data_IF_884395296772
#
_entry.id   IF_884395296772
#
_cell.length_a   1.000
_cell.length_b   1.000
_cell.length_c   1.000
_cell.angle_alpha   90.00
_cell.angle_beta   90.00
_cell.angle_gamma   90.00
#
_symmetry.space_group_name_H-M   'P 1'
#
loop_
_entity.id
_entity.type
_entity.pdbx_description
1 polymer ?
#
# COMPACT_ATOMS: atom_id res chain seq x y z
N UNK A 1 18.33 -33.60 -5.88
CA UNK A 1 17.47 -33.93 -4.73
C UNK A 1 18.42 -33.72 -3.50
N UNK A 2 18.41 -32.36 -3.19
CA UNK A 2 19.78 -31.70 -2.08
C UNK A 2 19.41 -30.28 -2.32
N UNK A 3 18.07 -29.82 -2.13
CA UNK A 3 17.66 -28.29 -1.60
C UNK A 3 16.15 -28.61 -0.87
N UNK A 4 15.51 -29.45 -0.84
CA UNK A 4 14.23 -29.06 -0.57
C UNK A 4 14.33 -29.76 1.15
N UNK A 5 15.51 -30.73 1.79
CA UNK A 5 15.87 -31.02 2.70
C UNK A 5 16.17 -30.10 3.85
N UNK A 6 16.44 -28.79 2.98
CA UNK A 6 17.10 -27.39 4.19
C UNK A 6 16.16 -26.72 4.97
N UNK A 7 15.28 -26.23 4.09
CA UNK A 7 14.06 -25.66 5.19
C UNK A 7 12.88 -25.99 6.29
N UNK A 8 12.37 -27.20 5.90
CA UNK A 8 12.08 -28.58 6.74
C UNK A 8 12.70 -28.75 7.62
N UNK A 9 13.82 -29.13 7.52
CA UNK A 9 14.99 -29.17 9.09
C UNK A 9 15.11 -28.32 9.68
N UNK A 10 15.33 -26.82 9.34
CA UNK A 10 15.38 -25.97 9.91
C UNK A 10 14.36 -25.14 10.70
N UNK A 11 12.76 -26.36 9.95
CA UNK A 11 11.48 -26.13 11.06
C UNK A 11 11.95 -26.76 12.04
N UNK A 12 12.09 -28.06 12.18
CA UNK A 12 12.68 -28.84 13.39
C UNK A 12 13.35 -28.56 14.19
N UNK A 13 14.67 -28.33 13.56
CA UNK A 13 15.95 -27.65 14.18
C UNK A 13 15.46 -26.38 15.42
N UNK A 14 15.23 -25.48 14.70
CA UNK A 14 15.04 -24.54 15.74
C UNK A 14 13.67 -23.72 16.24
N UNK A 15 13.94 -24.14 17.04
CA UNK A 15 12.86 -23.95 18.66
C UNK A 15 12.49 -22.70 18.44
N UNK A 16 12.64 -21.53 17.73
CA UNK A 16 12.01 -20.34 17.41
C UNK A 16 11.65 -19.92 15.67
N UNK A 17 11.95 -20.77 15.07
CA UNK A 17 11.28 -21.09 13.91
C UNK A 17 10.10 -20.37 13.58
N UNK A 18 8.82 -21.03 14.30
CA UNK A 18 7.39 -20.48 14.70
C UNK A 18 7.23 -19.02 15.08
N UNK A 19 8.58 -18.19 15.98
CA UNK A 19 8.13 -17.06 15.97
C UNK A 19 8.79 -16.29 14.62
N UNK A 20 9.99 -16.35 14.32
CA UNK A 20 10.50 -15.85 12.90
C UNK A 20 9.44 -15.96 11.58
N UNK A 21 8.87 -17.00 11.94
CA UNK A 21 7.57 -16.85 10.59
C UNK A 21 6.65 -15.93 11.08
N UNK A 22 6.08 -15.72 12.07
CA UNK A 22 5.20 -15.00 12.14
C UNK A 22 5.84 -13.49 12.20
N UNK A 23 6.81 -13.17 11.80
CA UNK A 23 7.58 -11.46 12.03
C UNK A 23 7.47 -11.59 10.11
N UNK A 24 7.36 -13.01 9.60
CA UNK A 24 7.56 -12.97 8.03
C UNK A 24 6.87 -11.56 7.25
N UNK A 25 5.27 -11.59 7.55
CA UNK A 25 4.60 -10.49 6.77
C UNK A 25 4.48 -9.44 6.93
N UNK A 26 4.80 -9.03 8.49
CA UNK A 26 4.82 -7.60 9.16
C UNK A 26 6.04 -7.02 8.21
N UNK A 27 7.52 -7.70 8.21
CA UNK A 27 8.96 -7.44 7.75
C UNK A 27 8.29 -6.96 6.33
N UNK A 28 7.77 -7.83 5.46
CA UNK A 28 7.46 -7.91 4.38
C UNK A 28 6.32 -7.06 4.03
N UNK A 29 5.37 -6.17 4.98
CA UNK A 29 4.52 -5.13 4.95
C UNK A 29 5.33 -3.68 5.07
N UNK A 30 6.34 -4.06 5.56
CA UNK A 30 6.85 -2.58 5.78
C UNK A 30 8.03 -2.28 4.80
N UNK A 31 8.38 -3.05 4.04
CA UNK A 31 9.40 -3.37 2.97
C UNK A 31 8.61 -3.18 1.74
N UNK A 32 7.90 -3.60 1.56
CA UNK A 32 6.05 -3.30 0.42
C UNK A 32 5.65 -1.83 0.90
N UNK A 33 5.55 -1.43 2.25
CA UNK A 33 5.25 0.10 2.24
C UNK A 33 6.27 1.08 1.84
N UNK A 34 7.55 1.04 2.39
CA UNK A 34 8.77 1.77 1.47
C UNK A 34 8.68 1.60 -0.63
N UNK A 35 8.82 0.37 -1.05
CA UNK A 35 8.84 0.53 -1.95
C UNK A 35 7.38 1.17 -2.77
N UNK A 36 6.32 1.30 -1.71
CA UNK A 36 5.06 1.60 -2.71
C UNK A 36 4.96 3.04 -2.79
N UNK A 37 5.43 4.00 -1.49
CA UNK A 37 5.80 5.25 -1.58
C UNK A 37 6.63 5.62 -2.62
N UNK A 38 7.87 4.90 -3.27
CA UNK A 38 8.64 5.21 -4.09
C UNK A 38 8.34 4.60 -5.92
N UNK A 39 7.40 3.87 -5.50
CA UNK A 39 7.05 2.96 -7.03
C UNK A 39 6.76 3.93 -8.16
N UNK A 40 5.77 4.79 -7.53
CA UNK A 40 5.12 5.64 -8.68
C UNK A 40 6.29 6.58 -9.45
N UNK A 41 7.68 7.16 -8.62
CA UNK A 41 8.67 7.87 -9.30
C UNK A 41 9.67 7.16 -10.27
N UNK A 42 9.33 6.18 -10.32
CA UNK A 42 10.39 5.41 -10.96
C UNK A 42 9.92 5.60 -12.64
N UNK A 43 9.09 5.99 -12.56
CA UNK A 43 8.68 6.60 -14.33
C UNK A 43 9.73 7.40 -14.64
N UNK A 44 10.53 8.18 -13.68
CA UNK A 44 11.49 9.70 -13.92
C UNK A 44 12.84 8.59 -14.45
N UNK A 45 12.83 7.21 -14.14
CA UNK A 45 14.13 6.38 -14.23
C UNK A 45 13.96 5.28 -15.43
N UNK A 46 12.59 5.12 -16.22
CA UNK A 46 12.15 4.12 -17.19
C UNK A 46 12.32 5.25 -18.54
N UNK A 47 13.11 4.83 -19.69
CA UNK A 47 13.22 5.47 -20.63
C UNK A 47 11.88 5.27 -21.24
N UNK A 48 11.20 6.69 -22.21
CA UNK A 48 9.70 6.47 -22.41
C UNK A 48 8.39 6.43 -21.81
N UNK A 49 8.91 6.74 -20.34
CA UNK A 49 7.58 7.09 -19.33
C UNK A 49 7.57 8.67 -19.10
N UNK A 50 6.42 9.42 -19.14
CA UNK A 50 6.49 10.68 -18.17
C UNK A 50 6.74 11.04 -16.89
N UNK A 51 6.50 11.65 -16.48
CA UNK A 51 6.45 12.13 -15.08
C UNK A 51 4.69 12.19 -14.59
N UNK A 52 4.37 11.20 -14.18
CA UNK A 52 2.83 10.96 -13.57
C UNK A 52 2.61 9.77 -14.87
N UNK A 53 3.59 8.78 -14.76
CA UNK A 53 3.02 7.51 -15.76
C UNK A 53 1.54 7.06 -15.29
N UNK A 54 0.72 6.77 -15.75
CA UNK A 54 -0.42 5.69 -15.42
C UNK A 54 -0.34 4.57 -15.44
N UNK A 55 0.77 3.99 -15.83
CA UNK A 55 1.25 3.00 -15.26
C UNK A 55 2.05 2.24 -13.93
N UNK A 56 2.79 3.79 -13.40
CA UNK A 56 3.48 3.33 -12.07
C UNK A 56 2.46 4.36 -11.13
N UNK A 57 2.06 5.13 -11.53
CA UNK A 57 0.75 5.50 -11.11
C UNK A 57 -0.69 4.86 -10.78
N UNK A 58 -0.56 3.28 -10.49
CA UNK A 58 -1.79 2.59 -10.72
C UNK A 58 -1.92 1.52 -9.38
N UNK A 59 -2.68 1.08 -9.04
CA UNK A 59 -3.00 -0.26 -8.58
C UNK A 59 -2.69 -1.79 -9.04
N UNK A 60 -1.96 -1.44 -10.45
CA UNK A 60 -1.67 -2.31 -11.25
C UNK A 60 -0.52 -3.07 -10.76
N UNK A 61 0.55 -2.68 -9.60
CA UNK A 61 1.91 -3.71 -9.36
C UNK A 61 1.12 -3.62 -8.26
N UNK A 62 0.63 -3.60 -7.10
CA UNK A 62 -0.25 -4.28 -5.84
C UNK A 62 -1.07 -5.28 -6.24
N UNK A 63 -1.93 -5.18 -7.79
CA UNK A 63 -2.73 -6.31 -8.07
C UNK A 63 -1.92 -7.47 -8.61
N UNK A 64 -0.58 -7.12 -9.10
CA UNK A 64 0.59 -7.75 -9.53
C UNK A 64 0.73 -8.87 -8.21
N UNK A 65 1.44 -8.03 -7.17
CA UNK A 65 1.76 -8.63 -6.23
C UNK A 65 0.82 -9.66 -5.60
N UNK A 66 -0.61 -9.13 -5.24
CA UNK A 66 -1.03 -9.81 -4.48
C UNK A 66 -1.39 -11.11 -4.87
N UNK A 67 -1.20 -11.52 -6.76
CA UNK A 67 -1.42 -12.56 -7.09
C UNK A 67 -0.59 -13.54 -6.97
N UNK A 68 1.30 -12.98 -6.99
CA UNK A 68 1.62 -13.90 -6.86
C UNK A 68 2.79 -13.90 -5.92
N UNK A 69 2.75 -12.64 -4.74
CA UNK A 69 3.56 -13.10 -3.25
C UNK A 69 2.72 -13.16 -2.23
N UNK A 70 3.33 -12.51 -1.04
CA UNK A 70 2.94 -12.60 0.10
C UNK A 70 1.60 -11.78 0.30
N UNK A 71 0.96 -11.67 0.91
CA UNK A 71 -0.22 -10.58 1.16
C UNK A 71 0.47 -9.34 2.51
N UNK A 72 1.25 -9.76 3.02
CA UNK A 72 2.07 -8.47 4.08
C UNK A 72 3.02 -7.80 2.69
N UNK A 73 3.41 -8.45 1.43
CA UNK A 73 3.87 -7.67 0.90
C UNK A 73 2.99 -6.73 -0.01
N UNK A 74 1.55 -7.40 -0.47
CA UNK A 74 0.78 -6.38 -1.12
C UNK A 74 0.26 -5.81 -0.60
N UNK A 75 -0.07 -6.16 0.59
CA UNK A 75 -0.92 -4.91 1.53
C UNK A 75 0.28 -3.94 1.83
N UNK A 76 1.48 -4.08 2.51
CA UNK A 76 2.28 -2.78 2.26
C UNK A 76 2.47 -2.27 0.73
N UNK A 77 2.30 -2.64 0.14
CA UNK A 77 2.84 -1.99 -1.48
C UNK A 77 1.44 -1.53 -1.48
N UNK A 78 0.38 -1.72 -1.92
CA UNK A 78 -0.90 -0.73 -1.69
C UNK A 78 -0.76 0.22 -1.16
N UNK A 79 -0.80 0.18 0.26
CA UNK A 79 -0.51 1.30 1.13
C UNK A 79 0.67 2.47 0.63
N UNK A 80 1.68 1.69 0.84
CA UNK A 80 2.78 2.89 -0.07
C UNK A 80 2.30 3.83 -1.36
N UNK A 81 1.72 2.79 -2.68
CA UNK A 81 1.32 3.52 -3.22
C UNK A 81 -0.35 4.22 -3.37
N UNK A 82 -0.99 4.21 -2.68
CA UNK A 82 -1.85 5.06 -2.32
C UNK A 82 -1.38 6.07 -1.65
N UNK A 83 -1.04 6.10 -0.59
CA UNK A 83 -0.16 7.84 0.16
C UNK A 83 0.42 8.13 -0.74
N UNK A 84 1.30 7.90 -1.38
CA UNK A 84 2.05 9.15 -2.73
C UNK A 84 1.31 9.40 -3.58
N UNK A 85 0.45 8.64 -4.18
CA UNK A 85 -1.03 9.27 -5.25
C UNK A 85 -2.17 10.06 -4.58
N UNK A 86 -2.13 9.50 -2.98
CA UNK A 86 -3.27 10.90 -2.47
C UNK A 86 -2.26 11.94 -2.05
N UNK A 87 -0.99 12.31 -2.12
CA UNK A 87 -0.23 13.22 -2.16
C UNK A 87 -0.35 14.62 -3.61
N UNK A 88 -0.55 13.20 -4.43
CA UNK A 88 -0.16 13.56 -6.01
C UNK A 88 -1.16 14.46 -6.50
N UNK A 89 -2.50 13.91 -5.97
CA UNK A 89 -4.14 14.60 -6.33
C UNK A 89 -4.42 15.80 -5.90
N UNK A 90 -3.23 16.19 -5.29
CA UNK A 90 -3.15 17.89 -4.66
C UNK A 90 -2.43 19.18 -5.19
N UNK A 91 -2.21 18.94 -6.74
CA UNK A 91 -1.03 19.78 -7.26
C UNK A 91 -1.98 21.05 -6.94
N UNK A 92 -0.41 22.23 -7.53
CA UNK A 92 -1.34 23.68 -7.71
C UNK A 92 -2.31 23.98 -8.71
N UNK A 93 -1.89 22.89 -9.38
CA UNK A 93 -2.71 23.28 -10.71
C UNK A 93 -2.67 22.01 -11.65
N UNK A 94 -3.92 21.66 -12.17
CA UNK A 94 -3.70 20.13 -12.89
C UNK A 94 -3.16 20.52 -14.56
N UNK A 95 -1.92 20.41 -14.76
CA UNK A 95 -1.58 21.18 -15.96
C UNK A 95 0.41 20.50 -16.14
N UNK A 96 0.70 20.62 -16.96
CA UNK A 96 1.90 20.33 -17.16
C UNK A 96 2.30 18.62 -16.79
N UNK A 97 3.69 18.71 -15.49
CA UNK A 97 3.77 17.45 -15.04
C UNK A 97 2.57 17.00 -14.05
N UNK A 98 1.80 17.79 -13.75
CA UNK A 98 0.52 17.28 -12.66
C UNK A 98 -0.63 15.83 -13.76
N UNK A 99 -0.07 15.92 -14.94
CA UNK A 99 -0.90 15.30 -15.67
C UNK A 99 -0.65 13.86 -15.91
N UNK A 100 -1.79 13.12 -15.55
CA UNK A 100 -1.17 11.34 -15.68
C UNK A 100 -1.15 11.15 -17.65
N UNK A 101 0.15 10.15 -17.87
CA UNK A 101 0.59 10.37 -19.21
C UNK A 101 0.73 8.66 -19.11
N UNK A 102 0.23 7.97 -20.43
CA UNK A 102 0.67 7.07 -21.02
C UNK A 102 1.63 6.73 -22.10
N UNK A 103 2.14 6.27 -22.44
CA UNK A 103 3.43 5.58 -23.10
C UNK A 103 2.06 5.96 -24.51
N UNK A 104 3.18 6.02 -25.76
CA UNK A 104 2.39 6.66 -27.06
C UNK A 104 1.25 7.61 -26.83
N UNK A 105 0.15 7.55 -25.92
CA UNK A 105 -0.69 8.08 -26.02
C UNK A 105 -0.78 9.15 -25.57
N UNK A 106 0.38 9.90 -24.53
CA UNK A 106 0.49 11.27 -23.47
C UNK A 106 -0.61 11.19 -23.17
N UNK A 107 -0.82 12.57 -22.13
CA UNK A 107 -1.47 13.11 -21.02
C UNK A 107 -3.06 12.79 -21.63
N UNK A 108 -3.92 12.05 -20.40
CA UNK A 108 -5.00 11.90 -20.62
C UNK A 108 -6.04 12.89 -19.85
N UNK A 109 -5.02 14.62 -19.94
CA UNK A 109 -5.88 16.16 -19.34
C UNK A 109 -6.31 16.07 -18.04
N UNK A 110 -6.76 16.93 -17.75
CA UNK A 110 -7.01 17.55 -16.57
C UNK A 110 -8.10 17.12 -15.58
N UNK A 111 -9.16 16.74 -16.78
CA UNK A 111 -10.58 16.15 -15.90
C UNK A 111 -10.19 14.44 -15.42
N UNK A 112 -9.32 13.81 -16.09
CA UNK A 112 -9.22 11.89 -15.90
C UNK A 112 -8.04 12.23 -15.11
N UNK A 113 -6.97 12.82 -15.33
CA UNK A 113 -5.95 12.90 -14.52
C UNK A 113 -5.88 12.86 -12.92
N UNK A 114 -7.39 13.51 -12.36
CA UNK A 114 -7.70 13.21 -10.80
C UNK A 114 -8.48 11.89 -10.79
N UNK A 115 -9.13 11.88 -11.83
CA UNK A 115 -10.02 10.77 -11.91
C UNK A 115 -9.17 9.29 -11.72
N UNK A 116 -8.22 9.41 -12.40
CA UNK A 116 -7.61 8.22 -12.36
C UNK A 116 -6.55 7.52 -11.40
N UNK A 117 -6.26 9.01 -10.39
CA UNK A 117 -5.57 9.05 -9.27
C UNK A 117 -6.37 8.69 -8.43
N UNK A 118 -7.41 9.06 -8.43
CA UNK A 118 -8.67 8.56 -7.15
C UNK A 118 -9.15 7.01 -7.39
N UNK A 119 -9.18 6.29 -8.37
CA UNK A 119 -9.78 5.11 -8.79
C UNK A 119 -8.49 4.25 -8.08
N UNK A 120 -7.29 4.52 -8.40
CA UNK A 120 -6.21 3.51 -7.96
C UNK A 120 -5.69 3.73 -6.78
N UNK A 121 -5.97 5.27 -6.28
CA UNK A 121 -6.12 5.26 -4.45
C UNK A 121 -7.02 3.91 -4.24
N UNK A 122 -8.54 3.91 -4.54
CA UNK A 122 -9.50 2.96 -4.29
C UNK A 122 -8.88 1.50 -4.39
N UNK A 123 -8.22 1.27 -5.60
CA UNK A 123 -7.82 0.41 -5.72
C UNK A 123 -7.22 -0.13 -4.97
N UNK A 124 -5.72 0.48 -4.67
CA UNK A 124 -4.91 0.39 -3.76
C UNK A 124 -5.26 -0.37 -2.63
N UNK A 125 -6.55 0.41 -1.59
CA UNK A 125 -7.51 -0.03 -0.55
C UNK A 125 -7.51 -0.92 -0.69
N UNK A 126 -8.43 -1.51 -1.84
CA UNK A 126 -9.05 -2.57 -2.17
C UNK A 126 -8.14 -3.74 -1.89
N UNK A 127 -7.59 -3.78 -2.58
CA UNK A 127 -5.93 -4.49 -2.39
C UNK A 127 -5.52 -4.74 -1.28
N UNK A 128 -5.29 -3.82 -0.31
CA UNK A 128 -4.48 -4.12 1.01
C UNK A 128 -6.26 -4.60 1.74
N UNK A 129 -7.03 -4.53 1.78
CA UNK A 129 -8.14 -4.85 2.55
C UNK A 129 -8.35 -6.48 2.10
N UNK A 130 -8.22 -7.04 1.01
CA UNK A 130 -8.46 -8.35 0.89
C UNK A 130 -6.81 -8.91 0.79
N UNK A 131 -5.73 -8.39 1.40
CA UNK A 131 -4.72 -8.91 1.36
C UNK A 131 -4.46 -9.39 3.08
N UNK A 132 -5.38 -8.00 3.65
CA UNK A 132 -5.56 -8.21 5.09
C UNK A 132 -6.48 -9.27 5.75
N UNK A 133 -7.27 -9.65 4.81
CA UNK A 133 -8.43 -10.92 5.55
C UNK A 133 -7.76 -11.97 5.45
N UNK A 134 -6.57 -12.35 4.40
CA UNK A 134 -6.21 -13.35 4.69
C UNK A 134 -4.74 -13.54 5.49
N UNK A 135 -4.42 -12.82 6.35
CA UNK A 135 -3.28 -12.17 6.92
C UNK A 135 -3.89 -12.59 8.63
N UNK A 136 -3.08 -13.40 9.51
CA UNK A 136 -3.19 -13.80 10.89
C UNK A 136 -3.45 -12.17 11.96
N UNK A 137 -4.48 -12.83 12.70
CA UNK A 137 -4.36 -11.35 13.77
C UNK A 137 -3.41 -10.82 14.01
N UNK A 138 -2.35 -11.31 14.81
CA UNK A 138 -1.17 -10.56 15.01
C UNK A 138 -0.37 -9.93 13.97
N UNK A 139 -0.23 -10.34 12.79
CA UNK A 139 0.35 -9.61 11.38
C UNK A 139 -0.61 -8.33 11.44
N UNK A 140 -1.58 -8.31 11.78
CA UNK A 140 -2.44 -7.42 11.43
C UNK A 140 -2.28 -6.04 12.73
N UNK A 141 -1.76 -6.55 13.96
CA UNK A 141 -1.95 -5.75 14.46
C UNK A 141 -0.77 -5.03 14.73
N UNK A 142 0.72 -5.55 14.20
CA UNK A 142 1.60 -5.46 13.82
C UNK A 142 1.76 -4.42 12.86
N UNK A 143 1.11 -4.72 11.07
CA UNK A 143 0.96 -3.52 10.41
C UNK A 143 -0.35 -1.84 10.63
N UNK A 144 -1.20 -2.30 12.16
CA UNK A 144 -2.14 -1.15 12.33
C UNK A 144 -0.92 -0.27 12.92
N UNK A 145 -0.16 -0.99 13.68
CA UNK A 145 1.31 0.05 14.21
C UNK A 145 2.09 0.57 14.03
N UNK A 146 2.42 0.32 12.63
CA UNK A 146 3.41 0.72 11.97
C UNK A 146 2.58 1.53 11.05
N UNK A 147 1.19 1.04 10.83
CA UNK A 147 0.30 2.37 9.94
C UNK A 147 0.18 3.97 11.10
N UNK A 148 0.03 3.44 11.92
CA UNK A 148 -0.37 4.01 13.08
C UNK A 148 1.22 5.17 13.31
N UNK A 149 1.86 4.15 13.41
CA UNK A 149 3.30 5.06 14.04
C UNK A 149 3.60 6.20 12.77
N UNK A 150 3.49 5.70 11.20
CA UNK A 150 3.41 6.32 9.92
C UNK A 150 2.47 7.68 9.96
N UNK A 151 1.24 7.34 10.38
CA UNK A 151 0.50 8.40 10.58
C UNK A 151 0.96 9.43 11.41
N UNK A 152 1.11 9.25 12.81
CA UNK A 152 1.40 10.07 13.48
C UNK A 152 2.97 10.85 13.59
N UNK A 153 4.31 10.21 12.70
CA UNK A 153 4.92 10.41 12.33
C UNK A 153 5.26 11.38 10.73
N UNK A 154 4.00 11.14 10.00
CA UNK A 154 3.63 12.21 8.81
C UNK A 154 3.11 13.49 9.52
N UNK A 155 2.09 13.67 10.87
CA UNK A 155 1.32 14.47 10.90
C UNK A 155 2.47 15.70 11.70
N UNK A 156 3.36 14.81 12.27
CA UNK A 156 4.16 15.59 13.09
C UNK A 156 5.41 16.32 12.42
N UNK A 157 5.52 15.96 11.17
CA UNK A 157 6.92 16.36 10.94
C UNK A 157 6.63 16.98 9.51
N UNK A 158 5.86 16.56 8.73
CA UNK A 158 5.67 17.22 6.94
C UNK A 158 4.48 17.72 6.57
N UNK A 159 4.46 18.76 5.53
CA UNK A 159 3.45 19.50 4.68
C UNK A 159 2.72 20.25 5.17
N UNK A 160 2.18 21.22 4.43
CA UNK A 160 1.11 22.49 4.30
C UNK A 160 -0.34 21.93 4.20
N UNK A 161 -0.26 20.78 3.05
CA UNK A 161 -1.58 20.56 3.07
C UNK A 161 -1.75 19.00 3.05
N UNK A 162 -2.67 18.45 4.36
CA UNK A 162 -2.03 17.15 5.25
C UNK A 162 -3.17 16.53 4.97
N UNK A 163 -4.70 16.97 4.55
CA UNK A 163 -5.57 16.55 4.54
C UNK A 163 -6.12 14.59 4.27
N UNK A 164 -5.55 14.98 2.88
CA UNK A 164 -5.50 13.51 1.98
C UNK A 164 -4.64 12.50 1.86
N UNK A 165 -3.42 12.76 2.49
CA UNK A 165 -2.92 11.71 2.92
C UNK A 165 -3.35 11.38 4.64
N UNK A 166 -3.68 12.18 5.33
CA UNK A 166 -4.29 11.58 6.98
C UNK A 166 -5.15 10.92 6.38
N UNK A 167 -5.92 11.16 5.57
CA UNK A 167 -7.66 10.33 5.33
C UNK A 167 -7.27 9.00 4.76
N UNK A 168 -6.28 9.03 4.44
CA UNK A 168 -5.73 7.62 3.15
C UNK A 168 -5.43 6.87 4.58
N UNK A 169 -4.15 7.49 5.20
CA UNK A 169 -3.60 7.01 6.41
C UNK A 169 -4.29 6.07 7.42
N UNK A 170 -5.59 7.24 7.60
CA UNK A 170 -6.90 7.27 8.89
C UNK A 170 -7.54 5.92 8.12
N UNK A 171 -8.18 6.35 7.31
CA UNK A 171 -9.10 4.58 6.95
C UNK A 171 -8.11 3.67 6.68
N UNK A 172 -6.65 3.85 6.32
CA UNK A 172 -6.01 2.71 6.37
C UNK A 172 -5.66 2.15 7.82
N UNK A 173 -5.32 2.66 8.66
CA UNK A 173 -5.96 2.22 10.02
C UNK A 173 -6.69 1.91 10.28
N UNK A 174 -8.13 2.33 10.26
CA UNK A 174 -9.65 1.87 10.28
C UNK A 174 -9.67 0.62 9.74
N UNK A 175 -9.48 0.53 8.80
CA UNK A 175 -9.75 -0.50 7.78
C UNK A 175 -8.45 -1.60 8.45
N UNK A 176 -7.38 -1.66 8.99
CA UNK A 176 -6.81 -2.66 9.54
C UNK A 176 -7.19 -3.35 11.18
N UNK A 177 -8.22 -1.91 12.04
CA UNK A 177 -8.70 -2.56 13.13
C UNK A 177 -9.89 -2.88 12.81
N UNK A 178 -10.76 -3.21 11.94
CA UNK A 178 -12.41 -3.48 11.16
C UNK A 178 -11.99 -5.13 11.07
N UNK A 179 -10.45 -5.38 10.46
CA UNK A 179 -10.27 -6.55 10.76
C UNK A 179 -10.16 -6.93 11.93
N UNK A 180 -11.53 -8.11 12.33
CA UNK A 180 -11.37 -8.79 14.16
C UNK A 180 -11.52 -9.89 13.44
N UNK A 181 -10.46 -10.74 14.07
CA UNK A 181 -10.93 -12.23 14.10
C UNK A 181 -10.86 -12.92 12.55
N UNK A 182 -10.16 -12.59 11.29
CA UNK A 182 -10.33 -12.74 10.25
C UNK A 182 -11.61 -12.60 9.46
N UNK A 183 -11.81 -11.39 9.92
CA UNK A 183 -13.35 -10.67 9.08
C UNK A 183 -13.91 -9.35 9.03
N UNK A 184 -14.06 -8.71 8.07
CA UNK A 184 -14.25 -7.33 8.02
C UNK A 184 -15.44 -7.06 8.47
N UNK A 185 -15.31 -6.29 9.58
CA UNK A 185 -16.52 -5.75 10.29
C UNK A 185 -17.58 -4.35 10.26
N UNK A 186 -18.20 -4.10 8.90
CA UNK A 186 -18.62 -2.41 8.98
C UNK A 186 -19.34 -2.26 10.23
N UNK A 187 -19.73 -2.71 11.43
CA UNK A 187 -20.02 -2.18 12.20
C UNK A 187 -19.32 -1.85 13.55
N UNK A 188 -18.16 -2.06 13.05
CA UNK A 188 -16.69 -1.37 13.98
C UNK A 188 -16.49 -0.09 13.35
N UNK A 189 -16.57 -0.09 11.89
CA UNK A 189 -15.82 1.35 11.27
C UNK A 189 -16.68 2.35 11.77
N UNK A 190 -18.21 1.92 11.51
CA UNK A 190 -19.05 2.79 11.80
C UNK A 190 -19.23 3.24 13.45
N UNK A 191 -19.05 2.90 14.69
CA UNK A 191 -18.91 3.18 15.70
C UNK A 191 -17.99 4.24 16.04
N UNK A 192 -16.98 4.24 15.01
CA UNK A 192 -16.07 6.09 15.03
C UNK A 192 -16.73 7.23 14.53
N UNK A 193 -17.91 7.25 13.61
CA UNK A 193 -18.48 8.15 13.31
C UNK A 193 -19.69 8.64 13.74
N UNK A 194 -20.35 7.79 14.64
CA UNK A 194 -21.29 7.76 15.24
C UNK A 194 -21.43 8.32 16.82
#
# INVERSE_FOLDING_TARGET
MGITLSVYTAEYAFPYWAVIEQWKDPVLFFAGLIAGVRWPDWDFLIPGLGHRSGLTHSALLPLFVYFLASPGLASGLSLGIALHLSSDIQPKAWTGGALIKFPVVGSIGKKLSPLWLFINIAGCVAIMAASLDIEPHFAQLIMLMVTSAGTFWYFSREEKRRLIPLATLAASGLLVHSFRSGHFSLSAVTQFFV
#
